data_IF_493764543107
#
_entry.id   IF_493764543107
#
_cell.length_a   1.000
_cell.length_b   1.000
_cell.length_c   1.000
_cell.angle_alpha   90.00
_cell.angle_beta   90.00
_cell.angle_gamma   90.00
#
_symmetry.space_group_name_H-M   'P 1'
#
loop_
_entity.id
_entity.type
_entity.pdbx_description
1 polymer ?
#
# COMPACT_ATOMS: atom_id res chain seq x y z
N UNK A 1 -5.89 -13.83 13.02
CA UNK A 1 -4.48 -14.16 12.04
C UNK A 1 -3.40 -14.03 13.43
N UNK A 2 -2.97 -15.61 13.56
CA UNK A 2 -1.76 -15.67 14.84
C UNK A 2 -0.86 -14.13 15.04
N UNK A 3 -0.78 -13.86 16.68
CA UNK A 3 0.26 -13.31 17.36
C UNK A 3 1.51 -13.26 16.92
N UNK A 4 2.00 -14.58 16.16
CA UNK A 4 3.19 -14.47 15.87
C UNK A 4 3.07 -13.83 14.17
N UNK A 5 2.71 -13.49 13.55
CA UNK A 5 2.97 -13.16 12.35
C UNK A 5 2.52 -11.55 12.07
N UNK A 6 2.02 -11.10 13.26
CA UNK A 6 2.14 -9.36 13.51
C UNK A 6 3.20 -8.85 13.41
N UNK A 7 3.46 -7.96 12.54
CA UNK A 7 4.98 -7.01 12.15
C UNK A 7 4.94 -5.54 13.35
N UNK A 8 6.16 -5.71 14.27
CA UNK A 8 6.15 -4.26 14.72
C UNK A 8 5.79 -2.82 13.96
N UNK A 9 5.69 -2.20 13.82
CA UNK A 9 5.66 -0.62 13.38
C UNK A 9 4.32 -1.07 11.62
N UNK A 10 4.08 -2.09 11.44
CA UNK A 10 3.20 -1.80 10.53
C UNK A 10 1.46 -1.94 10.89
N UNK A 11 0.57 -1.53 10.15
CA UNK A 11 -0.44 -0.63 9.86
C UNK A 11 -1.64 -2.17 9.54
N UNK A 12 -2.48 -2.70 10.34
CA UNK A 12 -3.46 -3.91 10.13
C UNK A 12 -4.97 -3.10 10.11
N UNK A 13 -5.45 -3.41 8.64
CA UNK A 13 -7.26 -2.72 9.08
C UNK A 13 -7.97 -4.05 9.93
N UNK A 14 -9.05 -3.81 10.50
CA UNK A 14 -10.10 -4.43 11.38
C UNK A 14 -10.77 -5.17 10.39
N UNK A 15 -10.87 -5.97 9.87
CA UNK A 15 -12.22 -6.75 9.10
C UNK A 15 -13.16 -7.46 9.97
N UNK A 16 -12.26 -7.92 11.19
CA UNK A 16 -13.73 -8.49 12.00
C UNK A 16 -13.14 -8.59 13.71
N UNK A 17 -14.01 -9.29 14.35
CA UNK A 17 -13.80 -9.32 16.10
C UNK A 17 -14.37 -10.42 16.41
N UNK A 18 -14.25 -11.86 16.51
CA UNK A 18 -15.08 -13.23 16.63
C UNK A 18 -14.75 -13.30 18.44
N UNK A 19 -15.28 -12.02 19.21
CA UNK A 19 -15.41 -12.31 20.48
C UNK A 19 -16.53 -12.53 20.97
N UNK A 20 -17.27 -12.49 22.40
CA UNK A 20 -18.47 -12.52 22.90
C UNK A 20 -18.49 -10.90 22.81
N UNK A 21 -20.54 -10.85 22.62
CA UNK A 21 -20.62 -9.39 22.32
C UNK A 21 -20.51 -8.39 23.41
N UNK A 22 -20.23 -8.77 24.90
CA UNK A 22 -20.01 -7.32 25.80
C UNK A 22 -18.20 -7.27 25.75
N UNK A 23 -17.87 -7.90 25.41
CA UNK A 23 -15.82 -7.49 24.93
C UNK A 23 -16.11 -7.41 23.66
N UNK A 24 -16.44 -7.39 22.76
CA UNK A 24 -16.94 -6.65 21.20
C UNK A 24 -17.18 -4.97 21.56
N UNK A 25 -17.73 -4.81 21.90
CA UNK A 25 -18.60 -3.73 22.70
C UNK A 25 -17.29 -2.72 23.51
N UNK A 26 -17.30 -3.21 24.45
CA UNK A 26 -15.87 -2.62 25.02
C UNK A 26 -14.75 -2.31 24.23
N UNK A 27 -14.21 -3.16 23.34
CA UNK A 27 -13.15 -3.04 22.54
C UNK A 27 -14.02 -1.78 21.64
N UNK A 28 -15.18 -1.88 21.15
CA UNK A 28 -15.71 -1.08 20.29
C UNK A 28 -15.45 0.59 20.71
N UNK A 29 -15.67 1.01 22.12
CA UNK A 29 -16.02 2.33 22.73
C UNK A 29 -14.38 2.27 23.07
N UNK A 30 -13.38 1.44 23.38
CA UNK A 30 -11.98 2.07 23.02
C UNK A 30 -11.32 1.72 21.66
N UNK A 31 -12.18 2.49 20.15
CA UNK A 31 -11.99 2.30 19.06
C UNK A 31 -11.37 1.01 18.30
N UNK A 32 -11.41 0.33 18.73
CA UNK A 32 -11.28 -1.07 17.64
C UNK A 32 -12.68 -1.72 17.27
N UNK A 33 -13.24 -1.04 16.30
CA UNK A 33 -13.95 -1.32 15.35
C UNK A 33 -13.47 -1.52 14.29
N UNK A 34 -14.52 -3.09 13.36
CA UNK A 34 -14.41 -3.12 11.85
C UNK A 34 -14.30 -1.79 11.62
N UNK A 35 -13.28 -2.10 10.58
CA UNK A 35 -12.61 -1.04 9.40
C UNK A 35 -11.65 -0.18 10.30
N UNK A 36 -11.45 -0.14 11.39
CA UNK A 36 -10.40 0.92 11.72
C UNK A 36 -8.87 0.27 11.68
N UNK A 37 -8.24 1.42 11.32
CA UNK A 37 -6.84 1.09 11.29
C UNK A 37 -6.06 0.96 12.60
N UNK A 38 -5.46 0.32 12.74
CA UNK A 38 -4.69 0.03 13.75
C UNK A 38 -3.32 -0.16 13.69
N UNK A 39 -2.17 0.29 14.48
CA UNK A 39 -0.30 -0.19 14.14
C UNK A 39 -0.34 -0.41 15.56
N UNK A 40 1.04 -1.52 15.04
CA UNK A 40 1.64 -2.15 16.53
C UNK A 40 2.27 -1.22 16.47
N UNK A 41 2.58 -1.08 18.35
CA UNK A 41 3.80 -0.68 18.60
C UNK A 41 5.16 -1.20 19.25
N UNK A 42 4.38 -2.54 19.90
CA UNK A 42 5.77 -3.20 20.60
C UNK A 42 4.17 -4.66 20.56
N UNK A 43 5.21 -5.65 20.40
CA UNK A 43 4.62 -7.26 20.56
C UNK A 43 5.60 -7.99 21.65
N UNK A 44 4.59 -8.41 22.62
CA UNK A 44 5.22 -9.52 23.70
C UNK A 44 4.76 -10.88 22.86
N UNK A 45 5.70 -12.18 24.10
CA UNK A 45 4.69 -13.78 24.42
C UNK A 45 3.63 -13.84 23.99
N UNK A 46 2.87 -12.49 25.22
CA UNK A 46 1.72 -12.86 25.62
C UNK A 46 0.72 -11.52 25.47
N UNK A 47 1.20 -10.68 24.89
CA UNK A 47 0.15 -9.72 24.97
C UNK A 47 0.72 -8.37 23.64
N UNK A 48 0.29 -7.70 23.10
CA UNK A 48 0.67 -6.50 21.91
C UNK A 48 -0.01 -5.11 22.48
N UNK A 49 0.92 -4.45 22.14
CA UNK A 49 0.03 -2.81 22.35
C UNK A 49 -0.32 -2.55 20.84
N UNK A 50 -1.35 -2.33 20.82
CA UNK A 50 -1.63 -1.67 19.17
C UNK A 50 -1.84 0.19 19.99
N UNK A 51 -1.81 0.76 18.91
CA UNK A 51 -1.72 2.11 18.50
C UNK A 51 -3.44 2.41 17.54
N UNK A 52 -4.55 2.79 18.40
CA UNK A 52 -5.49 2.92 18.03
C UNK A 52 -6.28 4.63 17.34
N UNK A 53 -6.25 5.01 17.01
CA UNK A 53 -6.21 6.66 16.71
C UNK A 53 -4.96 6.95 17.57
N UNK A 54 -4.96 8.10 18.45
CA UNK A 54 -4.53 8.33 19.87
C UNK A 54 -4.39 7.56 20.84
N UNK A 55 -4.82 6.03 20.87
CA UNK A 55 -4.96 5.60 22.36
C UNK A 55 -4.00 4.63 22.22
N UNK A 56 -3.26 3.72 22.96
CA UNK A 56 -2.37 2.99 23.11
C UNK A 56 -3.38 1.80 24.16
N UNK A 57 -3.56 1.25 23.00
CA UNK A 57 -4.31 -0.69 23.81
C UNK A 57 -3.01 -1.59 23.78
N UNK A 58 -3.15 -2.21 25.30
CA UNK A 58 -2.37 -3.36 25.40
C UNK A 58 -3.73 -4.29 25.20
N UNK A 59 -2.74 -5.66 24.69
CA UNK A 59 -4.50 -6.56 24.25
C UNK A 59 -3.72 -7.46 24.44
N UNK A 60 -4.45 -8.41 25.10
CA UNK A 60 -3.73 -10.11 25.52
C UNK A 60 -4.30 -10.74 24.56
N UNK A 61 -3.21 -12.54 24.29
CA UNK A 61 -3.37 -13.21 23.34
C UNK A 61 -4.97 -13.73 22.82
N UNK A 62 -5.80 -13.81 23.61
CA UNK A 62 -7.17 -14.21 23.69
C UNK A 62 -7.78 -13.38 22.73
N UNK A 63 -7.69 -11.93 22.72
CA UNK A 63 -8.06 -10.60 22.20
C UNK A 63 -7.95 -10.88 21.11
N UNK A 64 -6.29 -11.07 21.29
CA UNK A 64 -5.55 -10.78 19.72
C UNK A 64 -6.23 -11.96 18.48
N UNK A 65 -6.01 -13.66 19.11
CA UNK A 65 -6.51 -14.52 18.43
C UNK A 65 -7.90 -14.51 17.69
N UNK A 66 -8.36 -13.60 18.49
CA UNK A 66 -10.19 -13.86 17.85
C UNK A 66 -10.06 -12.33 17.10
N UNK A 67 -9.41 -11.19 16.94
CA UNK A 67 -9.01 -10.00 15.95
C UNK A 67 -8.80 -10.68 14.47
N UNK A 68 -9.86 -10.16 13.92
CA UNK A 68 -9.09 -10.72 12.02
C UNK A 68 -8.52 -9.32 11.43
N UNK A 69 -7.53 -9.32 11.61
CA UNK A 69 -6.55 -8.75 10.65
C UNK A 69 -6.31 -8.78 9.35
N UNK A 70 -5.86 -7.30 8.58
CA UNK A 70 -5.72 -7.36 7.38
C UNK A 70 -4.45 -6.91 7.58
N UNK A 71 -3.42 -7.20 6.83
CA UNK A 71 -2.18 -6.25 6.55
C UNK A 71 -2.29 -4.78 5.71
N UNK A 72 -2.77 -3.88 6.25
CA UNK A 72 -2.51 -2.60 5.03
C UNK A 72 -0.94 -2.53 4.72
N UNK A 73 -0.88 -3.44 3.78
CA UNK A 73 0.39 -3.12 2.77
C UNK A 73 0.51 -1.59 2.78
N UNK A 74 1.46 -0.91 3.66
CA UNK A 74 1.87 0.39 3.35
C UNK A 74 2.62 0.27 1.49
N UNK A 75 1.69 0.61 0.79
CA UNK A 75 1.64 0.66 -0.43
C UNK A 75 3.16 1.80 -0.53
N UNK A 76 4.20 1.44 -0.92
CA UNK A 76 5.52 1.88 -0.91
C UNK A 76 4.89 2.75 -2.45
N UNK A 77 5.68 4.21 -1.96
CA UNK A 77 5.53 4.78 -3.49
C UNK A 77 6.93 4.49 -4.02
N UNK A 78 7.18 3.79 -5.16
CA UNK A 78 8.76 3.52 -5.83
C UNK A 78 8.73 4.19 -7.05
N UNK A 79 9.89 4.53 -7.51
CA UNK A 79 9.85 4.89 -9.14
C UNK A 79 9.51 4.28 -10.15
N UNK A 80 8.98 4.41 -10.71
CA UNK A 80 8.47 3.61 -12.16
C UNK A 80 9.66 2.94 -13.04
N UNK A 81 10.82 3.67 -13.02
CA UNK A 81 12.10 2.89 -13.04
C UNK A 81 12.33 1.33 -12.27
N UNK A 82 11.73 1.61 -11.13
CA UNK A 82 11.95 0.56 -10.24
C UNK A 82 10.96 -0.66 -10.00
N UNK A 83 9.75 -0.48 -10.47
CA UNK A 83 8.73 -1.04 -10.09
C UNK A 83 9.10 -2.51 -11.72
N UNK A 84 8.19 -3.50 -10.81
CA UNK A 84 8.28 -4.88 -11.19
C UNK A 84 8.02 -4.73 -12.91
N UNK A 85 8.52 -5.66 -13.77
CA UNK A 85 7.81 -6.08 -14.82
C UNK A 85 7.02 -7.04 -14.86
N UNK A 86 5.64 -6.11 -15.70
CA UNK A 86 4.49 -6.76 -15.29
C UNK A 86 3.62 -6.68 -14.20
N UNK A 87 4.05 -5.58 -13.93
CA UNK A 87 2.89 -5.01 -12.72
C UNK A 87 2.52 -3.79 -13.17
N UNK A 88 0.97 -4.13 -12.48
CA UNK A 88 -0.25 -2.74 -12.77
C UNK A 88 0.50 -1.66 -12.08
N UNK A 89 0.49 -0.73 -11.93
CA UNK A 89 1.02 0.60 -11.34
C UNK A 89 0.04 1.90 -11.22
N UNK A 90 0.07 2.72 -10.35
CA UNK A 90 -0.55 4.02 -10.71
C UNK A 90 0.16 4.80 -10.20
N UNK A 91 0.43 6.19 -10.83
CA UNK A 91 0.95 7.36 -10.88
C UNK A 91 0.67 8.33 -9.42
N UNK A 92 1.48 8.29 -8.70
CA UNK A 92 1.11 8.85 -7.01
C UNK A 92 1.48 10.34 -7.55
N UNK A 93 2.79 10.59 -7.66
CA UNK A 93 3.56 11.50 -8.45
C UNK A 93 4.47 11.77 -9.82
N UNK A 94 4.39 13.30 -9.97
CA UNK A 94 5.61 13.60 -11.29
C UNK A 94 6.30 14.16 -10.23
N UNK A 95 7.97 14.19 -10.37
CA UNK A 95 8.97 15.19 -9.97
C UNK A 95 9.47 15.39 -10.48
N UNK A 96 9.27 15.39 -12.46
CA UNK A 96 9.57 16.14 -13.57
C UNK A 96 9.43 17.90 -13.09
N UNK A 97 10.51 18.53 -14.03
CA UNK A 97 9.97 19.65 -13.97
C UNK A 97 9.57 20.72 -15.50
N UNK A 98 9.57 21.93 -15.27
CA UNK A 98 9.29 22.52 -17.01
C UNK A 98 8.72 22.29 -18.21
N UNK A 99 9.77 21.87 -19.17
CA UNK A 99 8.97 21.36 -20.56
C UNK A 99 8.79 19.79 -20.59
N UNK A 100 9.55 19.04 -19.63
CA UNK A 100 9.88 17.62 -19.59
C UNK A 100 8.74 17.62 -18.72
N UNK A 101 8.26 17.87 -17.48
CA UNK A 101 6.53 17.62 -16.98
C UNK A 101 5.53 17.81 -17.82
N UNK A 102 5.25 18.96 -18.71
CA UNK A 102 4.27 19.21 -19.75
C UNK A 102 4.33 18.42 -20.45
N UNK A 103 4.90 18.45 -21.11
CA UNK A 103 5.33 16.75 -21.90
C UNK A 103 4.90 15.40 -21.45
N UNK A 104 5.28 14.86 -20.09
CA UNK A 104 4.84 13.66 -20.14
C UNK A 104 3.34 14.05 -19.60
N UNK A 105 2.38 14.78 -19.00
CA UNK A 105 1.20 15.72 -19.33
C UNK A 105 0.26 15.18 -20.16
N UNK A 106 1.10 15.63 -21.62
CA UNK A 106 0.69 15.65 -22.63
C UNK A 106 0.59 14.12 -23.29
N UNK A 107 1.21 13.46 -23.18
CA UNK A 107 1.48 12.39 -23.04
C UNK A 107 0.70 11.52 -22.32
N UNK A 108 -0.05 11.91 -21.54
CA UNK A 108 -1.14 10.76 -20.46
C UNK A 108 -0.84 10.55 -19.66
N UNK A 109 0.71 10.90 -18.67
CA UNK A 109 0.78 10.44 -17.63
C UNK A 109 0.77 11.62 -16.69
N UNK A 110 -0.19 11.42 -16.30
CA UNK A 110 -1.11 12.19 -15.13
C UNK A 110 -1.17 11.69 -13.77
N UNK A 111 -1.31 12.31 -12.66
CA UNK A 111 -0.98 12.10 -11.19
C UNK A 111 -2.56 11.24 -11.06
N UNK A 112 -3.04 9.92 -10.85
CA UNK A 112 -3.81 8.87 -10.46
C UNK A 112 -3.98 8.09 -11.87
N UNK A 113 -3.49 8.36 -12.64
CA UNK A 113 -3.13 7.26 -14.17
C UNK A 113 -2.69 5.95 -13.34
N UNK A 114 -3.47 5.19 -14.35
CA UNK A 114 -2.95 3.69 -13.88
C UNK A 114 -2.41 3.56 -15.01
N UNK A 115 -1.33 2.40 -15.34
CA UNK A 115 -0.01 2.05 -16.00
C UNK A 115 0.06 0.79 -15.91
N UNK A 116 0.26 -0.15 -16.81
CA UNK A 116 1.31 -1.37 -17.14
C UNK A 116 2.66 -1.38 -17.42
N UNK A 117 3.60 -1.92 -16.29
CA UNK A 117 4.69 -2.00 -17.06
C UNK A 117 5.22 -3.42 -18.22
N UNK A 118 4.92 -2.96 -19.15
CA UNK A 118 4.86 -3.84 -20.02
C UNK A 118 6.64 -4.56 -20.33
N UNK A 119 7.05 -4.12 -20.56
CA UNK A 119 9.38 -4.52 -20.72
C UNK A 119 10.03 -3.61 -20.54
N UNK A 120 10.95 -3.79 -20.19
CA UNK A 120 12.10 -3.07 -19.96
C UNK A 120 13.27 -3.29 -21.20
N UNK A 121 13.60 -2.68 -21.93
CA UNK A 121 14.98 -2.88 -23.20
C UNK A 121 15.78 -3.98 -22.80
N UNK A 122 16.72 -4.29 -23.15
CA UNK A 122 17.55 -5.65 -22.92
C UNK A 122 18.95 -4.87 -21.97
N UNK A 123 19.05 -3.98 -22.17
CA UNK A 123 20.08 -2.86 -21.64
C UNK A 123 19.89 -2.47 -20.14
N UNK A 124 18.29 -1.99 -19.92
CA UNK A 124 17.67 -1.45 -18.73
C UNK A 124 16.71 -0.10 -18.89
N UNK A 125 17.26 0.69 -20.37
CA UNK A 125 16.51 1.80 -21.18
C UNK A 125 16.14 1.71 -22.21
N UNK A 126 15.44 2.05 -23.02
CA UNK A 126 13.87 2.58 -22.21
C UNK A 126 13.12 1.63 -21.60
N UNK A 127 11.86 1.99 -21.33
CA UNK A 127 11.04 1.22 -20.47
C UNK A 127 9.80 1.39 -21.11
N UNK A 128 9.01 0.22 -21.39
CA UNK A 128 8.07 0.29 -22.23
C UNK A 128 6.98 -0.15 -21.16
N UNK A 129 5.35 1.05 -20.88
CA UNK A 129 4.33 0.80 -20.29
C UNK A 129 2.88 1.34 -21.36
N UNK A 130 2.16 0.73 -20.88
CA UNK A 130 0.80 0.80 -21.09
C UNK A 130 -0.25 1.41 -20.51
N UNK A 131 -0.59 2.74 -21.45
CA UNK A 131 -1.18 3.47 -20.69
C UNK A 131 -2.86 3.92 -21.53
N UNK A 132 -4.03 4.45 -20.67
CA UNK A 132 -5.22 4.98 -21.71
C UNK A 132 -5.07 3.94 -23.04
N UNK A 133 -4.72 2.66 -22.69
CA UNK A 133 -4.94 2.05 -24.25
C UNK A 133 -4.00 1.92 -25.44
N UNK A 134 -3.19 2.91 -25.06
CA UNK A 134 -1.64 2.64 -25.96
C UNK A 134 -0.40 2.36 -24.96
N UNK A 135 0.49 2.08 -26.22
CA UNK A 135 2.04 2.10 -25.41
C UNK A 135 3.15 3.22 -25.79
N UNK A 136 3.57 4.12 -24.34
CA UNK A 136 4.81 4.74 -24.63
C UNK A 136 5.99 4.26 -23.98
N UNK A 137 7.09 4.62 -24.58
CA UNK A 137 8.28 4.33 -24.45
C UNK A 137 9.18 5.56 -23.69
N UNK A 138 9.16 5.23 -22.37
CA UNK A 138 9.92 6.45 -21.25
C UNK A 138 11.14 5.88 -21.41
N UNK A 139 12.43 7.28 -21.35
CA UNK A 139 13.90 6.80 -21.17
C UNK A 139 13.78 6.84 -19.23
N UNK A 140 14.69 5.53 -19.45
CA UNK A 140 14.46 5.63 -17.73
C UNK A 140 15.13 6.72 -16.72
N UNK A 141 15.74 7.51 -17.05
CA UNK A 141 15.92 8.86 -16.67
C UNK A 141 14.12 9.64 -16.38
N UNK A 142 13.72 9.08 -17.51
CA UNK A 142 12.12 9.77 -17.04
C UNK A 142 11.36 9.41 -16.16
N UNK A 143 11.36 8.25 -16.44
CA UNK A 143 10.95 7.32 -15.47
C UNK A 143 11.17 7.35 -14.10
N UNK A 144 12.66 7.18 -13.77
CA UNK A 144 13.22 7.98 -12.30
C UNK A 144 12.44 9.04 -11.77
N UNK A 145 11.60 9.52 -12.46
CA UNK A 145 11.32 11.10 -11.99
C UNK A 145 9.43 10.49 -11.57
N UNK A 146 9.07 9.39 -11.85
CA UNK A 146 7.70 9.43 -11.73
C UNK A 146 6.83 8.42 -10.63
N UNK A 147 6.65 8.76 -9.26
CA UNK A 147 6.51 8.15 -8.47
C UNK A 147 5.62 7.22 -8.47
N UNK A 148 5.56 6.11 -8.49
CA UNK A 148 4.04 5.13 -8.86
C UNK A 148 4.01 4.12 -7.19
N UNK A 149 2.55 3.75 -7.53
CA UNK A 149 2.50 2.68 -6.28
C UNK A 149 1.76 1.36 -6.90
N UNK A 150 2.07 0.02 -7.22
CA UNK A 150 1.85 -1.05 -7.38
C UNK A 150 0.61 -1.35 -7.02
N UNK A 151 -0.42 -1.39 -8.03
CA UNK A 151 -1.82 -1.75 -7.76
C UNK A 151 -1.77 -3.08 -8.09
N UNK A 152 -2.86 -4.37 -6.77
CA UNK A 152 -2.91 -5.48 -7.80
C UNK A 152 -4.10 -5.66 -8.55
N UNK A 153 -4.86 -4.61 -8.71
CA UNK A 153 -5.58 -4.43 -10.04
C UNK A 153 -5.33 -4.86 -11.35
N UNK A 154 -5.22 -5.85 -11.86
CA UNK A 154 -4.77 -6.39 -13.16
C UNK A 154 -6.35 -6.19 -14.20
N UNK A 155 -6.61 -5.23 -14.61
CA UNK A 155 -7.57 -4.72 -15.74
C UNK A 155 -7.28 -5.40 -16.64
N UNK A 156 -7.74 -6.63 -17.36
CA UNK A 156 -7.26 -7.21 -18.68
C UNK A 156 -8.08 -6.51 -19.79
#
# INVERSE_FOLDING_TARGET
MKLQNLQVGQSYLVKDCLTQDDIRKHLAHLGLKVGEEIRIISKTKTSAIFQVKASRLALDREIIESLVLIEKSATEIINLSEAPIGSSAKVMDIYATGALRRRLMDMGLTKNTQLFLKKVAPLGDPIEITLRGYELTLRKSEAQMIGVQITSEVRK
#
